data_IF_004585300484
#
_entry.id   IF_004585300484
#
_cell.length_a   1.000
_cell.length_b   1.000
_cell.length_c   1.000
_cell.angle_alpha   90.00
_cell.angle_beta   90.00
_cell.angle_gamma   90.00
#
_symmetry.space_group_name_H-M   'P 1'
#
loop_
_entity.id
_entity.type
_entity.pdbx_description
1 polymer ?
#
# COMPACT_ATOMS: atom_id res chain seq x y z
N UNK A 1 -16.82 -7.20 -23.30
CA UNK A 1 -16.48 -5.55 -23.21
C UNK A 1 -15.20 -5.27 -22.96
N UNK A 2 -14.27 -5.12 -23.92
CA UNK A 2 -13.21 -4.24 -23.53
C UNK A 2 -13.11 -3.16 -22.86
N UNK A 3 -13.09 -2.50 -22.01
CA UNK A 3 -13.41 -1.16 -21.63
C UNK A 3 -12.00 -1.02 -21.46
N UNK A 4 -11.66 0.25 -22.41
CA UNK A 4 -10.35 0.73 -22.28
C UNK A 4 -10.22 1.73 -21.12
N UNK A 5 -9.40 2.01 -20.26
CA UNK A 5 -8.87 2.47 -19.18
C UNK A 5 -8.85 3.90 -20.01
N UNK A 6 -9.27 4.82 -19.69
CA UNK A 6 -9.34 6.22 -20.01
C UNK A 6 -7.79 6.72 -19.47
N UNK A 7 -7.38 7.80 -20.52
CA UNK A 7 -6.32 8.70 -19.62
C UNK A 7 -6.42 9.31 -18.30
N UNK A 8 -7.92 9.22 -17.88
CA UNK A 8 -8.37 9.39 -16.71
C UNK A 8 -8.75 8.70 -15.23
N UNK A 9 -8.88 7.72 -16.05
CA UNK A 9 -9.11 6.76 -14.95
C UNK A 9 -7.68 6.23 -14.65
N UNK A 10 -6.88 6.01 -15.68
CA UNK A 10 -5.16 5.73 -14.97
C UNK A 10 -4.67 6.68 -14.35
N UNK A 11 -4.84 8.35 -14.65
CA UNK A 11 -4.52 9.32 -13.74
C UNK A 11 -5.48 9.14 -11.91
N UNK A 12 -6.64 8.89 -12.16
CA UNK A 12 -7.19 8.32 -11.06
C UNK A 12 -6.58 7.42 -10.14
N UNK A 13 -6.68 6.07 -10.85
CA UNK A 13 -5.98 4.79 -10.13
C UNK A 13 -4.52 5.10 -9.67
N UNK A 14 -3.68 6.02 -10.36
CA UNK A 14 -2.19 6.69 -10.12
C UNK A 14 -2.18 7.11 -8.84
N UNK A 15 -3.28 8.30 -8.93
CA UNK A 15 -3.24 9.07 -7.59
C UNK A 15 -3.89 8.20 -6.29
N UNK A 16 -4.83 7.62 -6.51
CA UNK A 16 -5.22 6.72 -5.25
C UNK A 16 -3.98 5.52 -5.08
N UNK A 17 -3.07 4.62 -5.79
CA UNK A 17 -2.43 3.70 -5.81
C UNK A 17 -1.28 4.86 -4.72
N UNK A 18 -0.94 5.79 -5.03
CA UNK A 18 -0.05 7.02 -4.46
C UNK A 18 -0.54 7.41 -3.38
N UNK A 19 -1.65 7.65 -3.01
CA UNK A 19 -2.41 8.16 -2.00
C UNK A 19 -1.99 6.86 -0.76
N UNK A 20 -2.25 5.56 -1.18
CA UNK A 20 -2.43 4.50 -0.62
C UNK A 20 -1.34 4.39 -0.03
N UNK A 21 -0.22 4.86 -0.68
CA UNK A 21 1.53 4.25 -0.35
C UNK A 21 2.37 5.56 0.19
N UNK A 22 1.63 6.83 -0.62
CA UNK A 22 2.54 8.25 0.16
C UNK A 22 1.27 8.39 2.04
N UNK A 23 0.41 8.09 1.62
CA UNK A 23 -0.66 8.24 3.23
C UNK A 23 -0.10 7.46 4.00
N UNK A 24 -0.87 7.75 4.95
CA UNK A 24 -0.57 6.72 6.46
C UNK A 24 -0.15 4.95 6.26
N UNK A 25 -0.52 4.36 5.62
CA UNK A 25 0.45 3.40 5.37
C UNK A 25 1.70 3.42 5.35
N UNK A 26 2.66 4.22 4.53
CA UNK A 26 4.00 4.14 4.78
C UNK A 26 4.60 5.55 5.35
N UNK A 27 3.89 6.46 5.81
CA UNK A 27 4.18 7.99 6.20
C UNK A 27 4.27 7.59 7.94
N UNK A 28 2.84 7.40 7.90
CA UNK A 28 2.85 7.41 9.69
C UNK A 28 2.88 6.10 10.22
N UNK A 29 2.26 5.28 9.83
CA UNK A 29 2.56 3.67 10.69
C UNK A 29 4.02 2.91 10.57
N UNK A 30 4.79 3.33 9.68
CA UNK A 30 6.16 2.25 9.47
C UNK A 30 6.76 3.10 11.40
N UNK A 31 7.04 4.45 11.15
CA UNK A 31 7.60 4.75 12.63
C UNK A 31 7.10 4.57 14.12
N UNK A 32 5.96 4.44 13.69
CA UNK A 32 4.95 4.63 15.07
C UNK A 32 4.98 2.70 15.42
N UNK A 33 4.91 2.21 13.82
CA UNK A 33 4.83 0.18 14.33
C UNK A 33 6.59 -0.04 14.62
N UNK A 34 7.10 0.83 14.40
CA UNK A 34 9.25 0.76 14.82
C UNK A 34 9.19 0.94 16.33
N UNK A 35 8.86 1.90 16.66
CA UNK A 35 8.42 2.38 17.93
C UNK A 35 8.02 1.44 18.91
N UNK A 36 6.79 0.64 18.45
CA UNK A 36 5.94 0.35 19.14
C UNK A 36 6.19 -1.15 19.56
N UNK A 37 7.37 -1.76 18.55
CA UNK A 37 7.67 -3.43 18.59
C UNK A 37 8.72 -3.18 19.12
N UNK A 38 9.80 -2.59 19.67
CA UNK A 38 10.35 -2.51 20.52
C UNK A 38 11.97 -3.40 19.92
N UNK A 39 12.14 -4.29 20.87
CA UNK A 39 13.03 -5.71 20.10
C UNK A 39 12.97 -6.54 18.61
N UNK A 40 11.09 -6.38 18.42
CA UNK A 40 10.55 -7.27 17.66
C UNK A 40 10.27 -6.54 16.38
N UNK A 41 11.14 -5.24 15.57
CA UNK A 41 11.09 -4.81 14.83
C UNK A 41 10.60 -5.28 13.19
N UNK A 42 11.96 -6.10 13.12
CA UNK A 42 12.08 -7.21 11.92
C UNK A 42 10.63 -8.06 12.26
N UNK A 43 10.16 -8.54 12.94
CA UNK A 43 8.88 -9.49 12.77
C UNK A 43 7.09 -8.38 12.35
N UNK A 44 7.75 -7.14 13.27
CA UNK A 44 6.58 -5.68 12.97
C UNK A 44 6.72 -5.10 11.54
N UNK A 45 8.09 -5.49 11.31
CA UNK A 45 8.21 -5.12 9.57
C UNK A 45 7.48 -6.32 8.44
N UNK A 46 7.97 -7.24 8.65
CA UNK A 46 7.16 -8.20 7.94
C UNK A 46 6.18 -8.28 8.07
N UNK A 47 5.14 -8.19 9.10
CA UNK A 47 3.36 -8.00 9.03
C UNK A 47 3.17 -6.49 8.21
N UNK A 48 4.01 -5.64 8.90
CA UNK A 48 3.49 -4.60 7.97
C UNK A 48 3.48 -4.48 6.38
N UNK A 49 4.86 -5.40 6.00
CA UNK A 49 5.13 -5.16 4.85
C UNK A 49 3.68 -6.20 3.78
N UNK A 50 3.72 -7.37 4.56
CA UNK A 50 2.64 -8.47 4.30
C UNK A 50 0.86 -7.68 4.71
N UNK A 51 0.56 -6.74 5.02
CA UNK A 51 -0.63 -6.11 5.55
C UNK A 51 -0.55 -5.28 4.49
N UNK A 52 0.36 -3.98 5.04
CA UNK A 52 0.08 -2.97 4.18
C UNK A 52 0.55 -2.65 2.84
N UNK A 53 1.63 -3.45 2.46
CA UNK A 53 2.44 -3.43 1.12
C UNK A 53 1.52 -4.52 0.12
N UNK A 54 1.36 -6.34 0.66
CA UNK A 54 1.04 -6.97 0.21
C UNK A 54 -0.38 -6.94 -0.34
N UNK A 55 -1.40 -7.10 0.15
CA UNK A 55 -2.45 -7.06 0.29
C UNK A 55 -2.39 -5.87 -0.90
N UNK A 56 -2.58 -4.70 -0.99
CA UNK A 56 -2.58 -3.73 -1.89
C UNK A 56 -2.24 -3.88 -3.40
N UNK A 57 -0.66 -4.44 -2.81
CA UNK A 57 -0.58 -5.22 -4.48
C UNK A 57 -1.49 -6.34 -5.44
N UNK A 58 -1.81 -7.15 -4.41
CA UNK A 58 -2.43 -8.54 -4.79
C UNK A 58 -3.88 -7.76 -5.44
N UNK A 59 -4.15 -6.89 -4.57
CA UNK A 59 -5.68 -6.12 -4.99
C UNK A 59 -5.55 -5.30 -6.30
N UNK A 60 -4.47 -4.93 -6.62
CA UNK A 60 -3.83 -4.12 -7.89
C UNK A 60 -3.83 -5.01 -8.92
N UNK A 61 -3.23 -6.12 -8.33
CA UNK A 61 -3.07 -7.10 -9.56
C UNK A 61 -4.04 -7.88 -10.12
N UNK A 62 -4.94 -8.09 -9.65
CA UNK A 62 -6.40 -8.66 -9.37
C UNK A 62 -7.15 -7.77 -10.38
N UNK A 63 -7.10 -6.49 -10.09
CA UNK A 63 -7.72 -5.75 -10.75
C UNK A 63 -7.61 -5.07 -12.25
N UNK A 64 -5.92 -5.20 -12.76
CA UNK A 64 -5.50 -5.32 -13.85
C UNK A 64 -5.65 -6.37 -14.92
#
# INVERSE_FOLDING_TARGET
MTNRLTSKDILALGFMTFALFVGAGNIIFPPMVGIQSGEHVWIAALGFLLTAVGLPVITVIALA
#
